data_IF_743409674497
#
_entry.id   IF_743409674497
#
_cell.length_a   1.000
_cell.length_b   1.000
_cell.length_c   1.000
_cell.angle_alpha   90.00
_cell.angle_beta   90.00
_cell.angle_gamma   90.00
#
_symmetry.space_group_name_H-M   'P 1'
#
loop_
_entity.id
_entity.type
_entity.pdbx_description
1 polymer ?
#
# COMPACT_ATOMS: atom_id res chain seq x y z
N UNK A 1 -2.80 -22.50 9.52
CA UNK A 1 -1.80 -22.17 10.51
C UNK A 1 -2.69 -21.20 11.34
N UNK A 2 -2.97 -21.58 12.34
CA UNK A 2 -3.67 -21.21 13.55
C UNK A 2 -3.49 -20.01 13.92
N UNK A 3 -4.44 -18.24 13.78
CA UNK A 3 -3.83 -16.91 14.18
C UNK A 3 -2.76 -17.03 15.31
N UNK A 4 -1.93 -16.21 15.69
CA UNK A 4 -1.69 -15.84 16.55
C UNK A 4 -2.65 -14.94 17.90
N UNK A 5 -3.14 -16.10 18.81
CA UNK A 5 -4.11 -15.67 19.58
C UNK A 5 -3.08 -14.06 20.75
N UNK A 6 -3.58 -12.89 19.95
CA UNK A 6 -3.22 -12.12 21.71
C UNK A 6 -3.72 -13.07 22.81
N UNK A 7 -2.89 -13.02 23.93
CA UNK A 7 -3.22 -13.09 24.57
C UNK A 7 -4.28 -12.54 25.66
N UNK A 8 -5.04 -13.46 26.52
CA UNK A 8 -6.31 -12.80 27.15
C UNK A 8 -5.72 -11.22 28.24
N UNK A 9 -4.33 -11.26 28.50
CA UNK A 9 -4.41 -10.47 29.50
C UNK A 9 -3.88 -8.86 28.67
N UNK A 10 -2.98 -9.30 27.03
CA UNK A 10 -2.62 -8.36 26.11
C UNK A 10 -4.11 -7.92 25.39
N UNK A 11 -5.18 -8.49 25.09
CA UNK A 11 -6.52 -7.91 24.83
C UNK A 11 -7.05 -7.00 25.81
N UNK A 12 -6.87 -7.50 26.89
CA UNK A 12 -7.63 -6.87 28.47
C UNK A 12 -6.94 -5.36 28.36
N UNK A 13 -5.39 -5.61 28.31
CA UNK A 13 -5.10 -4.19 28.54
C UNK A 13 -5.05 -3.34 27.23
N UNK A 14 -5.07 -3.87 26.17
CA UNK A 14 -5.32 -2.49 24.80
C UNK A 14 -6.80 -2.07 25.59
N UNK A 15 -8.01 -2.90 25.90
CA UNK A 15 -9.06 -2.52 25.75
C UNK A 15 -9.36 -1.57 27.12
N UNK A 16 -8.59 -2.09 28.17
CA UNK A 16 -8.51 -0.39 29.37
C UNK A 16 -8.09 0.34 29.02
N UNK A 17 -6.74 0.17 28.33
CA UNK A 17 -6.08 1.59 27.74
C UNK A 17 -6.79 2.48 27.18
N UNK A 18 -7.65 1.89 26.15
CA UNK A 18 -8.04 2.76 25.26
C UNK A 18 -9.59 3.14 26.22
N UNK A 19 -10.30 2.59 27.21
CA UNK A 19 -11.29 3.29 28.15
C UNK A 19 -10.41 4.69 28.80
N UNK A 20 -9.02 4.41 29.05
CA UNK A 20 -8.46 5.55 29.98
C UNK A 20 -7.97 6.82 29.03
N UNK A 21 -8.11 5.99 28.15
CA UNK A 21 -7.81 7.07 26.38
C UNK A 21 -5.87 7.53 26.29
N UNK A 22 -5.57 5.67 26.42
CA UNK A 22 -4.50 5.89 26.83
C UNK A 22 -3.98 4.50 25.82
N UNK A 23 -2.97 5.05 24.95
CA UNK A 23 -2.53 3.56 24.01
C UNK A 23 -1.44 2.84 24.93
N UNK A 24 -0.83 2.19 23.99
CA UNK A 24 -0.10 1.13 24.31
C UNK A 24 1.41 1.91 23.30
N UNK A 25 1.90 2.62 22.97
CA UNK A 25 2.79 3.65 22.19
C UNK A 25 3.15 4.81 23.05
N UNK A 26 1.84 5.23 24.16
CA UNK A 26 1.76 6.76 24.68
C UNK A 26 1.35 7.79 23.85
N UNK A 27 1.02 7.81 23.02
CA UNK A 27 0.62 8.47 21.74
C UNK A 27 -1.20 8.83 21.83
N UNK A 28 -1.44 10.51 21.77
CA UNK A 28 -2.82 10.49 21.97
C UNK A 28 -3.34 9.67 20.78
N UNK A 29 -5.21 9.38 20.73
CA UNK A 29 -6.17 8.76 20.33
C UNK A 29 -5.53 9.01 18.59
N UNK A 30 -5.40 10.79 18.43
CA UNK A 30 -5.74 10.98 17.40
C UNK A 30 -4.36 11.56 16.27
N UNK A 31 -3.43 11.09 17.10
CA UNK A 31 -1.87 11.17 16.70
C UNK A 31 -1.48 10.36 15.81
N UNK A 32 -0.99 10.18 14.91
CA UNK A 32 -0.23 9.53 13.67
C UNK A 32 1.16 8.92 13.81
N UNK A 33 1.38 8.09 13.69
CA UNK A 33 3.04 7.08 13.70
C UNK A 33 4.20 8.25 13.10
N UNK A 34 4.96 8.24 13.79
CA UNK A 34 6.02 9.22 12.64
C UNK A 34 6.14 8.62 11.28
N UNK A 35 5.72 9.39 10.18
CA UNK A 35 5.98 8.89 8.67
C UNK A 35 7.80 9.81 8.44
N UNK A 36 8.13 8.51 7.50
CA UNK A 36 9.60 9.02 6.89
C UNK A 36 9.35 8.93 5.46
N UNK A 37 9.46 9.86 4.55
CA UNK A 37 9.36 9.65 3.06
C UNK A 37 10.37 9.69 2.10
N UNK A 38 10.93 8.54 1.66
CA UNK A 38 12.08 8.81 0.88
C UNK A 38 11.89 8.68 -0.97
N UNK A 39 12.01 9.70 -1.43
CA UNK A 39 11.84 9.83 -2.93
C UNK A 39 12.79 10.71 -3.88
N UNK A 40 13.73 10.25 -4.56
CA UNK A 40 13.59 8.47 -5.14
C UNK A 40 14.24 7.42 -4.07
N UNK A 41 13.36 6.41 -4.14
CA UNK A 41 14.69 5.69 -3.17
C UNK A 41 15.02 4.10 -4.02
N UNK A 42 14.52 4.08 -5.12
CA UNK A 42 15.53 2.88 -6.68
C UNK A 42 15.30 4.05 -7.70
N UNK A 43 16.78 3.61 -8.71
CA UNK A 43 17.15 4.61 -9.39
C UNK A 43 16.81 3.23 -11.30
N UNK A 44 16.50 2.56 -10.47
CA UNK A 44 15.59 1.40 -11.92
C UNK A 44 14.50 1.85 -12.09
N UNK A 45 13.86 2.30 -11.55
CA UNK A 45 12.25 2.64 -12.05
C UNK A 45 11.74 3.91 -11.94
N UNK A 46 11.11 4.39 -12.93
CA UNK A 46 10.90 5.64 -13.58
C UNK A 46 9.90 6.98 -12.51
N UNK A 47 9.44 5.80 -11.18
CA UNK A 47 9.37 6.71 -10.10
C UNK A 47 9.39 5.77 -8.90
N UNK A 48 10.13 5.99 -7.61
CA UNK A 48 9.86 4.90 -6.23
C UNK A 48 9.61 6.07 -5.30
N UNK A 49 9.35 4.99 -4.38
CA UNK A 49 9.44 5.91 -2.45
C UNK A 49 9.21 4.85 -1.73
N UNK A 50 9.95 5.39 -0.97
CA UNK A 50 10.40 4.31 0.50
C UNK A 50 9.68 4.82 1.44
N UNK A 51 8.29 4.19 2.14
CA UNK A 51 7.80 4.87 3.15
C UNK A 51 7.65 4.42 4.44
N UNK A 52 8.46 5.00 5.55
CA UNK A 52 8.77 4.14 6.49
C UNK A 52 7.65 4.70 7.61
N UNK A 53 6.70 4.34 8.31
CA UNK A 53 5.59 4.21 9.04
C UNK A 53 5.76 3.88 10.77
N UNK A 54 7.17 4.37 11.67
CA UNK A 54 7.41 3.51 12.48
C UNK A 54 7.91 2.20 12.24
N UNK A 55 7.94 1.56 12.41
CA UNK A 55 8.29 -0.05 12.45
C UNK A 55 7.68 -0.62 10.97
N UNK A 56 6.59 -0.46 10.61
CA UNK A 56 6.12 -0.77 9.14
C UNK A 56 7.37 0.08 7.80
N UNK A 57 7.78 -0.90 7.15
CA UNK A 57 8.50 -0.01 5.81
C UNK A 57 7.74 -0.47 4.80
N UNK A 58 7.48 0.32 3.89
CA UNK A 58 6.87 -0.02 2.28
C UNK A 58 7.65 0.67 1.51
N UNK A 59 7.77 -0.30 0.13
CA UNK A 59 8.58 0.17 -0.90
C UNK A 59 7.26 0.14 -2.28
N UNK A 60 7.48 1.47 -2.72
CA UNK A 60 6.31 1.35 -4.01
C UNK A 60 7.10 1.72 -5.22
N UNK A 61 6.93 1.10 -6.23
CA UNK A 61 8.23 1.76 -7.72
C UNK A 61 6.65 1.66 -8.81
N UNK A 62 6.99 2.30 -10.06
CA UNK A 62 6.12 3.02 -10.80
C UNK A 62 6.74 2.45 -11.51
N UNK A 63 6.47 1.59 -12.92
CA UNK A 63 7.02 0.91 -14.20
C UNK A 63 6.04 1.23 -15.10
N UNK A 64 6.90 2.30 -16.14
CA UNK A 64 6.08 2.64 -17.46
C UNK A 64 6.69 1.86 -18.65
N UNK A 65 5.77 0.70 -18.95
CA UNK A 65 5.80 0.19 -20.71
C UNK A 65 5.29 0.42 -21.48
N UNK A 66 6.02 0.42 -22.65
CA UNK A 66 5.06 1.25 -24.40
C UNK A 66 4.99 -0.40 -24.40
N UNK A 67 3.65 -0.60 -24.60
CA UNK A 67 3.26 -2.15 -25.81
C UNK A 67 2.20 -1.48 -26.73
N UNK A 68 3.31 -2.31 -28.31
CA UNK A 68 2.34 -2.43 -29.08
C UNK A 68 0.92 -3.19 -29.37
N UNK A 69 -0.22 -2.37 -29.39
CA UNK A 69 -1.85 -3.14 -29.70
C UNK A 69 -2.05 -2.99 -30.67
N UNK A 70 -2.58 -4.10 -31.38
CA UNK A 70 -3.10 -3.80 -32.61
C UNK A 70 -4.83 -3.17 -32.55
N UNK A 71 -4.94 -2.48 -31.73
CA UNK A 71 -6.23 -1.81 -31.40
C UNK A 71 -6.22 -0.49 -30.57
N UNK A 72 -5.44 0.52 -30.41
CA UNK A 72 -5.34 1.72 -29.42
C UNK A 72 -6.86 1.86 -28.97
N UNK A 73 -8.11 1.90 -29.62
CA UNK A 73 -9.02 1.99 -28.94
C UNK A 73 -9.75 1.13 -28.38
N UNK A 74 -9.52 0.23 -27.99
CA UNK A 74 -9.67 -1.24 -26.66
C UNK A 74 -8.51 -1.00 -25.64
N UNK A 75 -7.63 -0.48 -25.69
CA UNK A 75 -6.71 -0.24 -24.57
C UNK A 75 -6.42 1.66 -23.81
N UNK A 76 -7.85 1.93 -23.99
CA UNK A 76 -7.81 3.58 -22.72
C UNK A 76 -6.66 3.27 -21.60
N UNK A 77 -5.88 3.79 -20.97
CA UNK A 77 -5.44 3.86 -19.69
C UNK A 77 -5.51 2.55 -18.82
N UNK A 78 -4.62 1.84 -19.40
CA UNK A 78 -4.13 0.79 -18.36
C UNK A 78 -3.49 1.34 -17.22
N UNK A 79 -3.88 0.91 -16.06
CA UNK A 79 -3.12 1.23 -15.22
C UNK A 79 -3.17 0.03 -13.59
N UNK A 80 -2.24 -1.27 -13.72
CA UNK A 80 -2.12 -2.42 -12.96
C UNK A 80 -1.26 -2.28 -11.22
N UNK A 81 -2.00 -2.30 -10.36
CA UNK A 81 -1.39 -2.43 -9.11
C UNK A 81 -1.00 -3.66 -8.67
N UNK A 82 -0.24 -3.78 -8.43
CA UNK A 82 0.67 -4.93 -8.00
C UNK A 82 0.56 -4.72 -6.26
N UNK A 83 0.51 -5.88 -5.53
CA UNK A 83 0.90 -5.83 -3.80
C UNK A 83 1.49 -7.15 -3.35
N UNK A 84 3.09 -6.80 -3.02
CA UNK A 84 3.10 -8.13 -2.80
C UNK A 84 4.04 -7.85 -1.24
N UNK A 85 3.19 -8.60 -0.43
CA UNK A 85 3.41 -8.61 0.70
C UNK A 85 4.54 -9.59 0.88
N UNK A 86 5.84 -9.32 1.03
CA UNK A 86 7.24 -9.51 1.53
C UNK A 86 7.09 -10.98 2.50
N UNK A 87 7.60 -11.98 2.58
CA UNK A 87 7.70 -12.97 3.42
C UNK A 87 8.82 -12.50 5.02
N UNK A 88 9.39 -11.30 4.45
CA UNK A 88 9.98 -10.70 5.75
C UNK A 88 8.97 -9.59 6.22
N UNK A 89 7.81 -9.39 5.67
CA UNK A 89 7.36 -8.05 6.11
C UNK A 89 6.37 -8.86 7.32
N UNK A 90 5.77 -10.00 7.77
CA UNK A 90 5.38 -10.50 8.65
C UNK A 90 5.51 -12.42 8.54
N UNK A 91 5.75 -13.15 9.45
CA UNK A 91 5.86 -14.48 9.48
C UNK A 91 4.35 -15.09 9.31
N UNK A 92 3.30 -14.34 8.90
CA UNK A 92 2.27 -15.01 8.64
C UNK A 92 1.50 -14.89 6.98
N UNK A 93 2.72 -13.94 6.46
CA UNK A 93 2.72 -13.77 5.01
C UNK A 93 2.88 -15.14 4.32
N UNK A 94 2.00 -16.34 3.83
CA UNK A 94 2.00 -16.25 3.06
C UNK A 94 1.77 -15.82 1.27
N UNK A 95 3.43 -16.20 0.59
CA UNK A 95 3.48 -14.75 -0.33
C UNK A 95 2.63 -15.11 -1.66
N UNK A 96 1.51 -14.93 -1.22
CA UNK A 96 -0.02 -14.41 -2.09
C UNK A 96 0.60 -12.77 -2.90
N UNK A 97 0.86 -12.84 -3.85
CA UNK A 97 1.34 -11.41 -4.42
C UNK A 97 -0.42 -11.54 -4.81
N UNK A 98 -1.24 -10.60 -4.73
CA UNK A 98 -2.47 -9.84 -4.93
C UNK A 98 -2.46 -8.55 -6.06
N UNK A 99 -3.18 -9.49 -7.24
CA UNK A 99 -2.67 -7.92 -8.23
C UNK A 99 -4.12 -7.33 -8.78
N UNK A 100 -4.51 -6.28 -8.71
CA UNK A 100 -5.26 -5.86 -8.72
C UNK A 100 -4.77 -5.11 -10.32
N UNK A 101 -6.18 -5.77 -11.33
CA UNK A 101 -5.71 -4.53 -12.49
C UNK A 101 -7.66 -3.78 -12.39
N UNK A 102 -6.69 -2.21 -12.43
CA UNK A 102 -7.99 -1.23 -12.78
C UNK A 102 -7.79 -0.25 -14.16
N UNK A 103 -9.01 -1.05 -14.93
CA UNK A 103 -9.42 -0.55 -16.23
C UNK A 103 -9.97 1.20 -15.98
N UNK A 104 -9.35 2.24 -16.59
CA UNK A 104 -9.81 3.22 -16.04
C UNK A 104 -10.23 3.18 -17.74
N UNK A 105 -11.94 2.69 -18.08
CA UNK A 105 -12.22 3.63 -19.51
C UNK A 105 -12.34 5.39 -19.61
N UNK A 106 -11.16 5.77 -19.50
CA UNK A 106 -11.32 7.02 -19.31
C UNK A 106 -12.44 8.06 -20.42
N UNK A 107 -13.78 7.90 -20.79
CA UNK A 107 -14.65 8.59 -21.75
C UNK A 107 -13.92 10.16 -21.65
N UNK A 108 -12.59 10.10 -22.69
CA UNK A 108 -12.17 11.53 -23.08
C UNK A 108 -13.20 11.67 -24.56
N UNK A 109 -14.22 11.91 -24.34
CA UNK A 109 -15.00 12.59 -25.08
C UNK A 109 -14.30 13.69 -26.11
N UNK A 110 -14.08 13.54 -27.02
CA UNK A 110 -13.43 14.59 -27.48
C UNK A 110 -14.13 15.37 -27.77
N UNK A 111 -14.50 16.38 -26.93
CA UNK A 111 -14.99 17.59 -27.18
C UNK A 111 -14.22 18.53 -27.78
N UNK A 112 -14.15 18.72 -28.98
CA UNK A 112 -14.06 20.47 -29.67
C UNK A 112 -13.20 21.15 -29.12
N UNK A 113 -12.01 21.25 -28.93
CA UNK A 113 -11.84 22.91 -29.07
C UNK A 113 -10.76 23.30 -30.65
N UNK A 114 -11.10 23.87 -31.53
CA UNK A 114 -10.32 24.56 -32.95
C UNK A 114 -9.52 25.48 -31.86
#
# INVERSE_FOLDING_TARGET
MEPILLGAAEKHFIAQGIADGLRSDGRSIDDFRPIWVESPALTTTHGSSRVRIDTTDILVGVKCEVLECEDTSLTPNRLQFTVDPSCLAAPRTEGKKITFTCQYLTLYKASRII
#
